data_IF_691048346123
#
_entry.id   IF_691048346123
#
_cell.length_a   1.000
_cell.length_b   1.000
_cell.length_c   1.000
_cell.angle_alpha   90.00
_cell.angle_beta   90.00
_cell.angle_gamma   90.00
#
_symmetry.space_group_name_H-M   'P 1'
#
loop_
_entity.id
_entity.type
_entity.pdbx_description
1 polymer ?
#
# COMPACT_ATOMS: atom_id res chain seq x y z
N UNK A 1 16.52 -1.56 -9.75
CA UNK A 1 16.72 -1.14 -8.41
C UNK A 1 17.38 -1.92 -7.11
N UNK A 2 18.17 -1.61 -6.66
CA UNK A 2 18.69 -2.36 -5.34
C UNK A 2 18.55 -2.56 -4.32
N UNK A 3 18.06 -3.08 -3.70
CA UNK A 3 17.90 -2.90 -1.68
C UNK A 3 19.11 -3.43 -1.21
N UNK A 4 19.60 -2.47 -0.62
CA UNK A 4 20.83 -2.34 0.69
C UNK A 4 20.48 -2.02 1.65
N UNK A 5 20.88 -3.30 2.91
CA UNK A 5 20.94 -3.20 4.23
C UNK A 5 22.11 -2.95 4.92
N UNK A 6 22.10 -1.58 5.78
CA UNK A 6 23.23 -0.95 6.15
C UNK A 6 23.82 -1.59 7.34
N UNK A 7 24.83 -2.15 7.29
CA UNK A 7 25.45 -3.39 8.46
C UNK A 7 26.60 -2.03 9.30
N UNK A 8 27.22 -2.64 10.12
CA UNK A 8 28.05 -1.75 11.18
C UNK A 8 28.95 -1.59 10.61
N UNK A 9 29.51 -0.30 10.61
CA UNK A 9 30.42 0.52 10.19
C UNK A 9 30.68 0.91 8.48
N UNK A 10 29.47 0.76 8.01
CA UNK A 10 28.94 1.22 6.56
C UNK A 10 28.97 2.72 6.55
N UNK A 11 29.24 3.31 5.47
CA UNK A 11 29.10 4.72 5.11
C UNK A 11 28.79 4.69 4.15
N UNK A 12 27.76 5.92 3.86
CA UNK A 12 27.30 5.99 2.28
C UNK A 12 28.50 5.92 1.11
N UNK A 13 29.67 6.25 1.40
CA UNK A 13 30.64 6.36 0.51
C UNK A 13 31.18 4.96 0.01
N UNK A 14 31.31 4.32 1.22
CA UNK A 14 31.36 2.93 0.85
C UNK A 14 30.27 2.21 0.06
N UNK A 15 29.23 2.48 0.60
CA UNK A 15 28.31 1.87 -0.10
C UNK A 15 27.98 2.38 -1.39
N UNK A 16 28.25 3.72 -1.62
CA UNK A 16 28.09 3.95 -3.01
C UNK A 16 29.37 3.33 -4.16
N UNK A 17 30.33 3.24 -3.55
CA UNK A 17 31.91 2.39 -4.27
C UNK A 17 31.39 1.32 -4.69
N UNK A 18 30.37 0.40 -3.63
CA UNK A 18 30.50 -0.95 -3.41
C UNK A 18 29.53 -1.31 -4.87
N UNK A 19 28.42 -0.15 -5.42
CA UNK A 19 27.60 -0.30 -6.33
C UNK A 19 28.15 0.46 -7.73
N UNK A 20 28.97 1.17 -7.43
CA UNK A 20 29.37 1.96 -8.60
C UNK A 20 28.52 3.08 -9.27
N UNK A 21 27.64 3.91 -8.15
CA UNK A 21 27.13 4.54 -7.94
C UNK A 21 27.26 6.50 -7.37
N UNK A 22 26.91 7.04 -7.20
CA UNK A 22 27.40 8.34 -5.95
C UNK A 22 26.54 8.63 -5.17
N UNK A 23 27.43 8.77 -3.59
CA UNK A 23 26.27 9.38 -2.75
C UNK A 23 25.36 9.94 -2.62
N UNK A 24 25.63 10.93 -3.42
CA UNK A 24 24.12 12.12 -3.88
C UNK A 24 23.02 11.44 -4.27
N UNK A 25 23.17 10.41 -5.67
CA UNK A 25 22.23 9.77 -6.10
C UNK A 25 21.81 8.83 -5.00
N UNK A 26 22.19 7.92 -3.74
CA UNK A 26 21.58 7.00 -2.80
C UNK A 26 20.78 7.93 -1.80
N UNK A 27 21.58 9.41 -1.34
CA UNK A 27 21.07 10.22 -0.50
C UNK A 27 19.84 11.13 -1.10
N UNK A 28 19.68 11.45 -2.36
CA UNK A 28 18.32 12.17 -3.03
C UNK A 28 17.20 10.65 -3.09
N UNK A 29 17.61 9.66 -3.51
CA UNK A 29 16.65 8.36 -3.55
C UNK A 29 16.04 7.99 -2.44
N UNK A 30 16.88 8.28 -0.97
CA UNK A 30 16.10 7.49 -0.34
C UNK A 30 15.75 8.89 0.82
N UNK A 31 16.24 10.19 0.32
CA UNK A 31 15.66 11.65 1.20
C UNK A 31 16.21 11.33 2.36
N UNK A 32 17.76 10.93 2.75
CA UNK A 32 18.39 10.88 3.95
C UNK A 32 18.52 12.12 4.48
N UNK A 33 18.02 12.38 5.65
CA UNK A 33 17.97 13.25 6.29
C UNK A 33 19.52 13.85 7.06
N UNK A 34 20.29 12.33 7.36
CA UNK A 34 21.68 12.72 7.57
C UNK A 34 22.27 11.25 7.49
N UNK A 35 23.33 11.72 6.37
CA UNK A 35 23.75 10.80 5.38
C UNK A 35 25.12 10.28 6.10
N UNK A 36 25.52 10.95 7.81
CA UNK A 36 26.85 10.59 8.11
C UNK A 36 26.60 9.93 9.38
N UNK A 37 25.12 9.63 9.36
CA UNK A 37 24.99 8.69 11.10
C UNK A 37 23.64 7.39 10.39
N UNK A 38 24.29 7.00 9.30
CA UNK A 38 23.62 5.68 8.99
C UNK A 38 22.61 4.64 9.87
N UNK A 39 21.63 4.16 9.98
CA UNK A 39 21.30 3.21 11.08
C UNK A 39 21.50 1.82 10.61
N UNK A 40 22.38 0.51 11.67
CA UNK A 40 22.34 -0.09 11.00
C UNK A 40 21.03 -1.49 11.22
N UNK A 41 20.97 -2.12 9.84
CA UNK A 41 19.64 -2.58 9.56
C UNK A 41 18.60 -1.65 8.64
N UNK A 42 18.81 -0.05 8.62
CA UNK A 42 18.41 0.47 7.62
C UNK A 42 18.14 -0.06 5.91
N UNK A 43 17.12 -0.20 5.45
CA UNK A 43 17.12 -0.44 4.26
C UNK A 43 17.05 0.70 3.18
N UNK A 44 17.96 0.61 2.21
CA UNK A 44 18.42 1.45 1.07
C UNK A 44 18.14 1.50 -0.63
N UNK A 45 17.55 1.84 -1.23
CA UNK A 45 17.16 1.93 -2.64
C UNK A 45 18.55 2.71 -3.11
N UNK A 46 19.24 1.54 -4.07
CA UNK A 46 20.17 1.73 -4.71
C UNK A 46 19.76 2.37 -5.92
N UNK A 47 19.98 3.27 -6.70
CA UNK A 47 19.54 3.91 -8.27
C UNK A 47 20.20 3.14 -9.15
N UNK A 48 20.26 2.01 -9.14
CA UNK A 48 20.88 1.53 -10.30
C UNK A 48 20.01 0.12 -11.20
N UNK A 49 20.05 0.27 -12.43
CA UNK A 49 19.83 -0.77 -12.99
C UNK A 49 19.84 -2.07 -13.14
N UNK A 50 18.52 -3.09 -12.96
CA UNK A 50 19.16 -4.01 -12.72
C UNK A 50 19.58 -4.21 -11.19
N UNK A 51 20.32 -5.23 -10.64
CA UNK A 51 21.21 -5.38 -8.93
C UNK A 51 21.96 -6.20 -9.50
N UNK A 52 22.97 -6.34 -8.36
CA UNK A 52 24.02 -7.35 -7.70
C UNK A 52 23.21 -8.43 -6.84
N UNK A 53 24.21 -9.52 -7.15
CA UNK A 53 23.86 -10.57 -6.45
C UNK A 53 25.48 -11.12 -6.23
N UNK A 54 25.83 -11.53 -4.55
CA UNK A 54 27.25 -12.07 -3.98
C UNK A 54 26.53 -13.67 -3.84
N UNK A 55 27.45 -14.41 -4.52
CA UNK A 55 27.26 -15.83 -4.62
C UNK A 55 27.24 -16.24 -3.13
N UNK A 56 26.58 -17.21 -2.84
CA UNK A 56 26.52 -17.81 -1.44
C UNK A 56 26.74 -19.19 -1.46
N UNK A 57 27.21 -19.80 -0.23
CA UNK A 57 27.20 -21.24 0.00
C UNK A 57 26.18 -21.84 -1.07
N UNK A 58 26.29 -23.20 -1.49
CA UNK A 58 25.81 -23.80 -2.31
C UNK A 58 24.65 -23.51 -3.32
N UNK A 59 25.58 -21.94 -3.97
CA UNK A 59 24.64 -21.53 -4.88
C UNK A 59 25.48 -22.11 -6.56
N UNK A 60 24.31 -21.96 -7.76
CA UNK A 60 24.87 -22.37 -9.20
C UNK A 60 24.16 -21.48 -9.91
N UNK A 61 24.76 -21.39 -11.12
CA UNK A 61 23.67 -20.39 -12.07
C UNK A 61 22.19 -20.81 -12.20
N UNK A 62 22.29 -22.01 -11.66
CA UNK A 62 20.30 -23.01 -12.09
C UNK A 62 20.45 -22.27 -10.96
N UNK A 63 20.16 -22.08 -9.81
CA UNK A 63 19.77 -21.70 -8.46
C UNK A 63 19.66 -20.27 -8.42
N UNK A 64 20.47 -19.63 -8.59
CA UNK A 64 20.37 -18.17 -8.79
C UNK A 64 19.46 -17.57 -9.39
N UNK A 65 19.47 -18.28 -11.10
CA UNK A 65 18.44 -17.69 -12.23
C UNK A 65 17.46 -17.88 -11.80
N UNK A 66 16.96 -19.08 -11.19
CA UNK A 66 15.65 -19.39 -10.88
C UNK A 66 15.25 -18.72 -9.81
N UNK A 67 15.92 -18.35 -8.57
CA UNK A 67 15.79 -17.46 -7.89
C UNK A 67 14.94 -15.66 -8.04
N UNK A 68 15.85 -15.30 -9.29
CA UNK A 68 15.00 -14.08 -10.18
C UNK A 68 14.39 -14.13 -11.34
N UNK A 69 13.76 -15.23 -11.71
CA UNK A 69 13.26 -15.58 -13.02
C UNK A 69 13.86 -15.29 -14.11
N UNK A 70 15.00 -15.59 -14.14
CA UNK A 70 15.68 -15.65 -15.68
C UNK A 70 16.48 -16.89 -15.95
N UNK A 71 17.08 -17.42 -17.08
CA UNK A 71 17.32 -18.43 -17.62
C UNK A 71 18.83 -18.59 -17.20
N UNK A 72 19.47 -19.26 -16.33
CA UNK A 72 21.02 -19.03 -15.87
C UNK A 72 21.80 -19.29 -17.12
N UNK A 73 20.86 -19.43 -18.51
CA UNK A 73 22.30 -19.01 -19.88
C UNK A 73 22.32 -17.45 -19.94
N UNK A 74 21.14 -16.66 -19.61
CA UNK A 74 20.87 -15.45 -19.49
C UNK A 74 22.10 -14.43 -18.61
N UNK A 75 21.79 -15.22 -17.08
CA UNK A 75 22.89 -14.84 -16.31
C UNK A 75 24.39 -15.10 -16.43
N UNK A 76 24.87 -16.28 -17.14
CA UNK A 76 26.36 -16.77 -17.66
C UNK A 76 26.12 -15.70 -18.39
N UNK A 77 25.88 -15.55 -19.46
CA UNK A 77 26.36 -14.45 -20.64
C UNK A 77 26.37 -12.63 -20.37
N UNK A 78 24.90 -12.56 -19.50
CA UNK A 78 25.15 -10.79 -18.47
C UNK A 78 26.63 -11.04 -17.99
N UNK A 79 27.08 -11.73 -17.35
CA UNK A 79 28.39 -11.63 -16.53
C UNK A 79 29.69 -12.23 -17.45
N UNK A 80 29.43 -12.54 -18.36
CA UNK A 80 30.77 -12.97 -19.35
C UNK A 80 31.11 -14.24 -18.46
N UNK A 81 30.64 -15.00 -18.33
CA UNK A 81 31.10 -16.07 -17.50
C UNK A 81 30.60 -17.51 -18.09
N UNK A 82 31.45 -18.95 -18.33
CA UNK A 82 30.80 -20.28 -18.66
C UNK A 82 29.20 -20.88 -18.37
N UNK A 83 28.95 -21.37 -18.75
CA UNK A 83 27.47 -22.18 -18.12
C UNK A 83 27.54 -22.79 -16.99
N UNK A 84 28.82 -23.47 -17.46
CA UNK A 84 29.16 -24.79 -16.56
C UNK A 84 30.47 -24.04 -15.96
N UNK A 85 30.41 -23.10 -15.26
CA UNK A 85 31.47 -21.93 -14.46
C UNK A 85 30.49 -22.61 -13.23
N UNK A 86 31.86 -23.28 -11.78
CA UNK A 86 31.89 -23.33 -11.18
C UNK A 86 31.85 -21.72 -9.78
N UNK A 87 30.39 -21.80 -9.35
CA UNK A 87 30.84 -19.73 -8.69
C UNK A 87 31.43 -20.05 -7.55
N UNK A 88 32.16 -19.11 -7.02
CA UNK A 88 33.20 -19.24 -5.89
C UNK A 88 32.16 -18.02 -5.00
N UNK A 89 32.21 -18.53 -3.58
CA UNK A 89 31.39 -17.78 -2.59
C UNK A 89 31.88 -16.44 -2.79
N UNK A 90 31.13 -15.58 -2.70
CA UNK A 90 31.45 -13.58 -3.03
C UNK A 90 31.61 -13.28 -4.11
N UNK A 91 31.82 -13.91 -5.11
CA UNK A 91 31.76 -13.44 -6.78
C UNK A 91 30.23 -12.74 -6.84
N UNK A 92 30.52 -11.49 -7.44
CA UNK A 92 29.36 -10.63 -7.80
C UNK A 92 29.16 -10.52 -8.97
N UNK A 93 27.60 -11.23 -9.60
CA UNK A 93 27.44 -11.42 -10.52
C UNK A 93 25.97 -10.16 -10.70
N UNK A 94 26.26 -9.19 -11.75
CA UNK A 94 25.06 -8.77 -11.94
C UNK A 94 23.70 -9.66 -12.61
N UNK A 95 22.59 -9.05 -11.88
CA UNK A 95 21.22 -9.35 -12.50
C UNK A 95 20.56 -8.38 -13.26
N UNK A 96 20.02 -8.77 -14.37
CA UNK A 96 19.46 -7.71 -15.67
C UNK A 96 18.21 -7.46 -14.90
N UNK A 97 17.48 -5.92 -14.89
CA UNK A 97 16.02 -6.00 -14.47
C UNK A 97 15.42 -6.99 -15.37
N UNK A 98 14.12 -7.14 -14.01
CA UNK A 98 13.39 -7.62 -14.27
C UNK A 98 12.03 -7.59 -15.52
N UNK A 99 11.26 -7.76 -16.24
CA UNK A 99 10.57 -7.36 -16.92
C UNK A 99 9.36 -7.59 -16.02
N UNK A 100 8.83 -5.45 -16.36
CA UNK A 100 7.75 -4.81 -15.49
C UNK A 100 6.67 -5.37 -15.94
N UNK A 101 6.00 -6.05 -15.15
CA UNK A 101 4.38 -5.98 -15.35
C UNK A 101 3.68 -4.81 -15.30
N UNK A 102 2.08 -4.50 -15.99
CA UNK A 102 1.26 -3.85 -15.98
C UNK A 102 0.92 -3.68 -14.58
N UNK A 103 0.09 -2.72 -14.18
CA UNK A 103 -0.50 -3.06 -12.06
C UNK A 103 -1.02 -1.34 -12.30
N UNK A 104 -1.96 -1.78 -11.67
CA UNK A 104 -2.93 -0.41 -11.71
C UNK A 104 -2.00 0.14 -10.62
N UNK A 105 -2.71 1.08 -9.71
CA UNK A 105 -1.89 2.19 -8.48
C UNK A 105 -3.41 2.87 -7.79
N UNK A 106 -3.48 3.08 -6.72
CA UNK A 106 -4.57 4.02 -6.39
C UNK A 106 -3.46 4.38 -4.82
N UNK A 107 -3.88 5.93 -4.60
CA UNK A 107 -3.71 6.25 -3.68
C UNK A 107 -4.56 6.83 -2.62
N UNK A 108 -4.81 6.53 -0.87
CA UNK A 108 -5.59 7.80 -0.65
C UNK A 108 -5.07 9.08 0.31
N UNK A 109 -5.66 10.20 -0.45
CA UNK A 109 -5.59 11.32 1.05
C UNK A 109 -6.03 11.84 1.32
N UNK A 110 -6.56 12.24 2.86
CA UNK A 110 -7.27 11.68 3.87
C UNK A 110 -6.86 13.87 4.49
N UNK A 111 -7.43 14.39 3.90
CA UNK A 111 -7.34 15.83 4.58
C UNK A 111 -7.95 15.77 6.10
N UNK A 112 -7.22 16.37 6.86
CA UNK A 112 -8.07 16.58 8.35
C UNK A 112 -8.81 17.78 8.52
N UNK A 113 -9.63 18.10 9.02
CA UNK A 113 -10.00 19.63 9.21
C UNK A 113 -10.86 19.99 7.80
N UNK A 114 -11.07 21.06 7.72
CA UNK A 114 -11.85 22.10 6.30
C UNK A 114 -11.07 22.80 5.65
N UNK A 115 -9.63 21.88 5.14
CA UNK A 115 -8.93 22.07 4.36
C UNK A 115 -7.81 21.51 4.22
N UNK A 116 -6.84 21.31 2.95
CA UNK A 116 -6.01 20.24 2.80
C UNK A 116 -4.73 21.15 2.90
N UNK A 117 -4.13 19.95 4.03
CA UNK A 117 -2.27 20.79 4.00
C UNK A 117 -1.72 21.02 3.06
N UNK A 118 -0.42 21.59 3.45
CA UNK A 118 0.00 22.18 2.14
C UNK A 118 1.19 21.00 1.77
N UNK A 119 1.77 20.20 3.04
CA UNK A 119 2.22 18.74 2.85
C UNK A 119 1.29 17.48 2.23
N UNK A 120 -0.06 17.61 2.71
CA UNK A 120 -0.51 16.37 1.86
C UNK A 120 -0.75 16.69 0.57
N UNK A 121 -0.50 18.55 0.18
CA UNK A 121 -1.26 18.70 -1.25
C UNK A 121 0.34 17.91 -1.94
N UNK A 122 1.65 18.19 -1.73
CA UNK A 122 3.05 18.15 -1.75
C UNK A 122 2.36 16.78 -2.18
N UNK A 123 2.70 15.71 -1.23
CA UNK A 123 2.81 14.07 -1.19
C UNK A 123 1.65 13.68 -2.39
N UNK A 124 0.86 14.74 -2.55
CA UNK A 124 0.05 13.79 -3.86
C UNK A 124 0.42 14.56 -4.95
N UNK A 125 1.20 15.64 -4.98
CA UNK A 125 2.36 16.15 -6.35
C UNK A 125 3.05 15.17 -6.64
N UNK A 126 3.74 14.80 -5.32
CA UNK A 126 4.98 13.43 -5.83
C UNK A 126 4.36 12.39 -6.12
N UNK A 127 3.42 11.89 -5.49
CA UNK A 127 2.71 10.44 -5.96
C UNK A 127 2.09 10.33 -7.31
N UNK A 128 1.24 11.51 -7.50
CA UNK A 128 0.39 11.06 -9.03
C UNK A 128 1.30 10.94 -10.34
N UNK A 129 2.58 11.00 -10.51
CA UNK A 129 3.40 10.04 -11.48
C UNK A 129 3.32 8.49 -11.15
N UNK A 130 3.03 8.48 -9.94
CA UNK A 130 2.93 6.73 -9.79
C UNK A 130 1.71 6.13 -9.57
N UNK A 131 0.41 7.10 -9.72
CA UNK A 131 -0.64 6.70 -9.26
C UNK A 131 -1.45 6.55 -10.83
N UNK A 132 -2.38 5.58 -10.89
CA UNK A 132 -3.47 5.52 -12.09
C UNK A 132 -5.00 6.28 -11.50
N UNK A 133 -5.08 6.00 -9.93
CA UNK A 133 -5.80 6.61 -9.46
C UNK A 133 -5.58 7.19 -7.88
N UNK A 134 -5.92 9.16 -8.11
CA UNK A 134 -5.98 9.80 -6.42
C UNK A 134 -6.95 9.53 -6.06
N UNK A 135 -7.48 9.16 -5.20
CA UNK A 135 -8.35 9.27 -4.29
C UNK A 135 -9.12 9.97 -3.07
N UNK A 136 -9.29 10.72 -2.84
CA UNK A 136 -9.77 11.56 -2.07
C UNK A 136 -10.91 11.47 -1.08
N UNK A 137 -10.37 11.05 0.09
CA UNK A 137 -10.94 10.46 1.42
C UNK A 137 -11.86 11.46 2.15
N UNK A 138 -13.13 11.75 2.05
CA UNK A 138 -14.50 10.90 1.63
C UNK A 138 -15.51 11.60 1.19
N UNK A 139 -16.38 11.79 0.54
CA UNK A 139 -17.46 11.94 0.34
C UNK A 139 -18.33 11.46 1.55
N UNK A 140 -18.97 12.14 1.81
CA UNK A 140 -19.54 10.81 3.25
C UNK A 140 -20.94 11.07 3.05
N UNK A 141 -21.95 9.82 2.70
CA UNK A 141 -23.18 9.66 2.75
C UNK A 141 -24.10 10.66 4.10
N UNK A 142 -25.31 11.41 3.59
CA UNK A 142 -26.08 11.68 4.27
C UNK A 142 -27.34 10.85 4.27
N UNK A 143 -28.03 11.02 5.87
CA UNK A 143 -29.56 9.99 5.30
C UNK A 143 -30.36 10.32 4.56
N UNK A 144 -30.49 11.49 3.95
CA UNK A 144 -31.69 11.69 2.82
C UNK A 144 -30.60 11.41 1.13
N UNK A 145 -29.61 10.82 0.68
CA UNK A 145 -28.60 10.63 0.02
C UNK A 145 -28.49 11.47 -0.96
N UNK A 146 -28.10 12.89 -0.04
CA UNK A 146 -26.83 13.99 -0.40
C UNK A 146 -25.73 13.23 -0.15
N UNK A 147 -24.48 14.51 -0.63
CA UNK A 147 -22.90 13.98 -0.08
C UNK A 147 -22.30 15.32 0.49
N UNK A 148 -21.51 14.81 1.86
CA UNK A 148 -20.94 15.97 2.33
C UNK A 148 -19.42 15.58 1.38
N UNK A 149 -19.13 16.38 0.74
CA UNK A 149 -17.80 16.36 0.48
C UNK A 149 -15.95 16.54 1.21
N UNK A 150 -15.21 16.44 0.88
CA UNK A 150 -14.24 16.49 1.35
C UNK A 150 -13.69 17.71 0.79
N UNK A 151 -12.69 18.46 1.22
CA UNK A 151 -11.89 19.17 0.48
C UNK A 151 -11.09 18.98 -0.22
N UNK A 152 -11.16 19.33 -1.37
CA UNK A 152 -10.01 18.88 -2.71
C UNK A 152 -8.83 19.75 -3.14
N UNK A 153 -8.85 20.93 -2.46
CA UNK A 153 -8.06 21.88 -3.52
C UNK A 153 -7.88 21.42 -4.94
N UNK A 154 -6.13 21.60 -4.93
CA UNK A 154 -5.39 21.34 -6.17
C UNK A 154 -5.73 19.76 -6.83
N UNK A 155 -6.21 18.31 -5.87
CA UNK A 155 -6.16 17.41 -6.10
C UNK A 155 -6.44 16.99 -7.83
N UNK A 156 -7.63 17.78 -8.26
CA UNK A 156 -8.46 17.35 -9.97
C UNK A 156 -7.28 17.79 -10.44
N UNK A 157 -6.48 19.07 -10.37
CA UNK A 157 -5.71 19.44 -11.33
C UNK A 157 -4.04 18.38 -11.13
N UNK A 158 -3.90 18.27 -9.92
CA UNK A 158 -2.98 17.49 -9.84
C UNK A 158 -2.80 15.82 -10.29
N UNK A 159 -3.96 15.23 -10.11
CA UNK A 159 -4.10 14.03 -11.13
C UNK A 159 -3.99 13.88 -12.48
N UNK A 160 -5.08 15.48 -13.17
CA UNK A 160 -5.18 15.69 -14.51
C UNK A 160 -3.60 15.65 -15.38
N UNK A 161 -2.66 16.72 -14.30
CA UNK A 161 -1.65 16.73 -15.07
C UNK A 161 -0.50 15.83 -15.23
N UNK A 162 -0.73 14.50 -14.05
CA UNK A 162 -0.13 13.26 -14.47
C UNK A 162 -0.80 11.71 -14.74
N UNK A 163 -2.06 12.27 -15.61
CA UNK A 163 -2.75 11.53 -15.94
C UNK A 163 -3.08 10.22 -15.60
N UNK A 164 -3.44 10.99 -13.92
CA UNK A 164 -4.08 10.04 -13.09
C UNK A 164 -5.75 10.20 -13.33
N UNK A 165 -6.67 9.04 -13.03
CA UNK A 165 -7.92 9.69 -12.94
C UNK A 165 -8.44 10.02 -11.28
N UNK A 166 -9.42 10.76 -11.54
CA UNK A 166 -9.87 10.77 -9.56
C UNK A 166 -10.73 10.09 -9.28
N UNK A 167 -10.43 8.94 -8.51
CA UNK A 167 -11.56 8.53 -7.83
C UNK A 167 -12.34 9.04 -6.61
N UNK A 168 -13.53 8.92 -6.72
CA UNK A 168 -14.77 9.20 -5.68
C UNK A 168 -14.95 8.46 -4.48
N UNK A 169 -14.39 8.65 -3.39
CA UNK A 169 -14.56 7.70 -2.29
C UNK A 169 -15.78 7.93 -1.56
N UNK A 170 -16.41 7.37 -1.68
CA UNK A 170 -17.86 7.48 -1.02
C UNK A 170 -18.18 6.50 0.41
N UNK A 171 -18.20 7.41 1.48
CA UNK A 171 -18.18 6.49 2.87
C UNK A 171 -19.60 6.47 3.71
N UNK A 172 -20.46 5.11 4.47
CA UNK A 172 -20.91 5.66 5.74
C UNK A 172 -20.86 6.06 7.04
N UNK A 173 -19.74 7.24 7.04
CA UNK A 173 -19.17 7.94 7.67
C UNK A 173 -20.29 9.05 8.49
N UNK A 174 -20.48 8.67 9.96
CA UNK A 174 -21.29 9.68 10.52
C UNK A 174 -20.71 9.89 11.78
N UNK A 175 -20.45 11.32 12.21
CA UNK A 175 -19.83 11.94 13.56
C UNK A 175 -18.20 10.98 13.23
N UNK A 176 -17.31 10.48 12.69
CA UNK A 176 -16.64 10.33 12.05
C UNK A 176 -15.93 9.13 12.85
N UNK A 177 -17.31 8.07 12.28
CA UNK A 177 -16.89 6.75 12.50
C UNK A 177 -17.79 6.29 11.62
N UNK A 178 -17.83 4.59 11.13
CA UNK A 178 -18.66 4.09 10.22
C UNK A 178 -20.01 3.91 11.01
N UNK A 179 -21.36 4.20 10.63
CA UNK A 179 -22.64 4.10 10.70
C UNK A 179 -23.20 3.01 9.88
N UNK A 180 -23.99 1.91 11.18
CA UNK A 180 -24.21 0.81 10.67
C UNK A 180 -25.52 1.26 9.96
N UNK A 181 -26.46 1.94 11.01
CA UNK A 181 -27.41 2.92 10.79
C UNK A 181 -27.76 3.47 9.81
N UNK A 182 -26.62 4.13 9.23
CA UNK A 182 -26.79 5.05 7.52
C UNK A 182 -26.58 4.10 6.79
N UNK A 183 -25.44 3.28 6.93
CA UNK A 183 -25.79 1.90 6.20
C UNK A 183 -27.01 0.97 5.75
N UNK A 184 -27.70 0.87 6.93
CA UNK A 184 -28.76 0.48 6.62
C UNK A 184 -30.00 1.52 5.82
N UNK A 185 -29.94 3.08 6.00
CA UNK A 185 -30.76 3.53 5.84
C UNK A 185 -30.85 3.16 4.20
N UNK A 186 -28.70 3.64 3.43
CA UNK A 186 -28.50 3.74 2.29
C UNK A 186 -29.37 2.68 1.83
N UNK A 187 -29.17 1.34 2.06
CA UNK A 187 -29.28 0.02 1.60
C UNK A 187 -30.57 -0.73 1.23
N UNK A 188 -31.31 -0.02 2.11
CA UNK A 188 -33.18 -0.13 1.92
C UNK A 188 -34.30 0.52 1.69
N UNK A 189 -33.41 2.11 1.72
CA UNK A 189 -34.34 2.95 1.14
C UNK A 189 -34.17 3.09 -0.33
N UNK A 190 -35.47 2.83 -1.25
CA UNK A 190 -35.03 3.23 -2.83
C UNK A 190 -34.94 4.79 -3.00
N UNK A 191 -35.68 6.00 -2.44
CA UNK A 191 -35.63 7.03 -2.75
C UNK A 191 -34.49 7.43 -2.38
N UNK A 192 -33.79 7.23 -1.43
CA UNK A 192 -32.29 7.54 -0.70
C UNK A 192 -31.32 6.76 -1.83
N UNK A 193 -31.44 5.87 -2.15
CA UNK A 193 -30.55 4.92 -3.24
C UNK A 193 -30.51 6.16 -4.77
N UNK A 194 -31.88 6.53 -5.08
CA UNK A 194 -31.66 6.98 -6.66
C UNK A 194 -31.25 8.85 -5.79
N UNK A 195 -31.64 9.11 -4.86
CA UNK A 195 -31.27 10.57 -4.63
C UNK A 195 -29.42 10.37 -4.60
N UNK A 196 -29.06 9.32 -4.15
CA UNK A 196 -27.22 9.01 -3.80
C UNK A 196 -26.48 8.91 -5.24
N UNK A 197 -27.82 8.11 -6.27
CA UNK A 197 -27.07 7.93 -7.26
C UNK A 197 -26.75 8.99 -8.19
N UNK A 198 -27.37 9.68 -7.85
CA UNK A 198 -27.77 11.06 -8.73
C UNK A 198 -26.81 12.09 -8.66
N UNK A 199 -26.50 12.46 -7.13
CA UNK A 199 -25.49 13.31 -6.25
C UNK A 199 -24.13 12.74 -7.11
N UNK A 200 -23.98 11.25 -7.06
CA UNK A 200 -22.90 10.81 -7.09
C UNK A 200 -22.35 10.89 -8.92
N UNK A 201 -23.37 10.66 -9.27
CA UNK A 201 -22.92 10.83 -11.10
C UNK A 201 -23.23 12.18 -11.53
N UNK A 202 -23.92 13.54 -11.21
CA UNK A 202 -23.79 14.58 -10.75
C UNK A 202 -22.53 15.46 -10.73
N UNK A 203 -22.42 15.00 -9.24
CA UNK A 203 -20.30 15.35 -8.74
C UNK A 203 -19.64 14.90 -9.43
N UNK A 204 -19.94 13.51 -9.86
CA UNK A 204 -18.53 13.01 -11.05
C UNK A 204 -18.27 13.74 -12.12
N UNK A 205 -19.65 14.31 -12.83
CA UNK A 205 -18.91 14.97 -13.88
C UNK A 205 -18.72 16.00 -14.13
N UNK A 206 -19.48 17.06 -12.45
CA UNK A 206 -18.68 18.33 -12.06
C UNK A 206 -17.10 18.17 -12.10
N UNK A 207 -16.49 17.33 -10.91
CA UNK A 207 -15.48 17.35 -10.38
C UNK A 207 -14.41 16.70 -12.08
N UNK A 208 -14.57 15.84 -11.86
CA UNK A 208 -13.96 14.60 -13.36
C UNK A 208 -13.70 13.48 -13.00
N UNK A 209 -14.36 12.38 -11.77
CA UNK A 209 -14.21 11.67 -11.43
C UNK A 209 -14.74 10.71 -12.43
N UNK A 210 -13.82 9.15 -12.67
CA UNK A 210 -13.98 8.43 -13.14
C UNK A 210 -13.94 6.79 -12.69
N UNK A 211 -14.26 6.92 -11.52
CA UNK A 211 -14.42 5.30 -10.54
C UNK A 211 -15.04 6.27 -9.48
N UNK A 212 -15.91 5.24 -9.32
CA UNK A 212 -16.74 5.34 -7.57
C UNK A 212 -16.61 4.36 -7.17
N UNK A 213 -15.89 4.74 -5.91
CA UNK A 213 -15.22 3.88 -4.79
C UNK A 213 -16.49 3.97 -3.66
N UNK A 214 -16.98 2.56 -3.47
CA UNK A 214 -17.79 2.64 -2.19
C UNK A 214 -17.02 1.95 -1.21
N UNK A 215 -16.70 2.77 -0.05
CA UNK A 215 -16.22 2.37 1.14
C UNK A 215 -17.17 2.01 2.29
N UNK A 216 -18.34 1.00 2.17
CA UNK A 216 -19.34 1.40 2.94
C UNK A 216 -18.70 -0.07 4.47
N UNK A 217 -18.34 -0.07 5.19
CA UNK A 217 -17.44 -0.35 6.45
C UNK A 217 -18.87 -0.67 7.40
N UNK A 218 -18.85 -1.57 8.54
CA UNK A 218 -19.72 -2.13 9.76
C UNK A 218 -21.31 -1.91 9.01
N UNK A 219 -21.64 -2.52 7.76
CA UNK A 219 -22.91 -2.57 8.01
C UNK A 219 -23.82 -4.04 8.16
N UNK A 220 -24.89 -3.68 9.08
CA UNK A 220 -25.22 -5.16 9.82
C UNK A 220 -25.73 -6.24 8.58
N UNK A 221 -24.89 -7.24 9.46
CA UNK A 221 -24.97 -8.52 9.11
C UNK A 221 -26.24 -8.85 7.97
N UNK A 222 -27.06 -8.40 8.51
CA UNK A 222 -28.56 -8.89 7.09
C UNK A 222 -28.50 -7.96 6.38
N UNK A 223 -27.73 -6.79 6.20
CA UNK A 223 -28.16 -6.38 5.26
C UNK A 223 -26.99 -6.61 3.98
N UNK A 224 -26.29 -7.66 4.15
CA UNK A 224 -25.39 -8.16 3.32
C UNK A 224 -26.04 -8.37 1.47
N UNK A 225 -27.52 -8.89 1.29
CA UNK A 225 -28.02 -9.15 0.14
C UNK A 225 -28.84 -7.18 -0.44
N UNK A 226 -28.66 -6.93 0.56
CA UNK A 226 -29.52 -5.00 0.42
C UNK A 226 -27.87 -4.77 -0.46
N UNK A 227 -26.90 -4.98 0.11
CA UNK A 227 -25.66 -4.57 -0.53
C UNK A 227 -25.60 -5.16 -2.03
N UNK A 228 -25.61 -6.30 -1.83
CA UNK A 228 -25.38 -6.97 -3.39
C UNK A 228 -26.26 -5.98 -4.30
N UNK A 229 -27.57 -5.96 -3.96
CA UNK A 229 -28.85 -5.82 -4.87
C UNK A 229 -28.17 -3.70 -4.96
N UNK A 230 -27.81 -3.02 -3.90
CA UNK A 230 -27.16 -1.53 -4.48
C UNK A 230 -26.46 -1.57 -5.43
N UNK A 231 -25.32 -2.06 -4.84
CA UNK A 231 -24.10 -2.55 -6.10
C UNK A 231 -24.68 -2.73 -7.42
N UNK A 232 -25.48 -3.60 -7.67
CA UNK A 232 -26.13 -3.94 -9.07
C UNK A 232 -26.85 -3.08 -9.59
N UNK A 233 -27.89 -2.03 -8.80
CA UNK A 233 -28.26 -0.78 -9.28
C UNK A 233 -27.32 0.25 -9.02
N UNK A 234 -26.09 0.40 -8.65
CA UNK A 234 -25.39 1.00 -8.86
C UNK A 234 -24.30 0.91 -10.34
N UNK A 235 -23.72 -0.16 -10.74
CA UNK A 235 -23.29 -0.65 -11.76
C UNK A 235 -24.33 -0.39 -12.97
N UNK A 236 -25.12 -0.95 -12.98
CA UNK A 236 -26.07 -0.36 -14.11
C UNK A 236 -26.21 1.36 -14.45
N UNK A 237 -26.12 1.98 -13.47
CA UNK A 237 -26.63 3.52 -13.41
C UNK A 237 -25.37 4.25 -13.84
N UNK A 238 -24.27 3.94 -13.21
CA UNK A 238 -22.69 4.19 -13.09
C UNK A 238 -22.06 3.50 -14.71
N UNK A 239 -21.93 3.01 -15.31
CA UNK A 239 -21.71 2.26 -16.52
C UNK A 239 -22.41 3.27 -18.04
N UNK A 240 -23.58 3.34 -17.95
CA UNK A 240 -24.34 3.93 -18.81
C UNK A 240 -23.59 5.09 -18.97
N UNK A 241 -23.13 6.04 -17.44
CA UNK A 241 -22.30 7.41 -17.96
C UNK A 241 -20.56 6.89 -18.18
N UNK A 242 -19.93 5.65 -18.36
CA UNK A 242 -18.78 5.14 -18.31
C UNK A 242 -17.83 5.53 -17.41
N UNK A 243 -18.95 5.32 -15.73
CA UNK A 243 -17.56 5.13 -14.69
C UNK A 243 -17.18 3.74 -14.27
N UNK A 244 -16.04 3.88 -13.79
CA UNK A 244 -15.82 2.55 -13.16
C UNK A 244 -16.60 2.63 -11.97
N UNK A 245 -16.89 1.60 -11.37
CA UNK A 245 -16.78 1.05 -9.77
C UNK A 245 -16.53 -0.03 -9.24
N UNK A 246 -15.65 0.46 -8.15
CA UNK A 246 -15.43 -0.30 -7.22
C UNK A 246 -15.74 -0.57 -5.89
N UNK A 247 -15.11 -1.29 -4.82
CA UNK A 247 -15.60 -1.63 -3.19
C UNK A 247 -14.43 -1.69 -2.57
N UNK A 248 -14.13 -0.88 -1.79
CA UNK A 248 -13.55 -1.81 -0.36
C UNK A 248 -14.10 -2.87 0.34
N UNK A 249 -13.30 -4.02 0.53
CA UNK A 249 -13.45 -4.98 1.50
C UNK A 249 -12.98 -5.38 2.74
N UNK A 250 -13.32 -5.73 3.69
CA UNK A 250 -12.57 -5.90 5.01
C UNK A 250 -12.09 -7.01 4.55
N UNK A 251 -10.95 -7.75 5.77
CA UNK A 251 -9.89 -8.80 4.88
C UNK A 251 -10.95 -9.92 5.87
N UNK A 252 -11.28 -10.93 4.95
CA UNK A 252 -11.90 -12.11 5.27
C UNK A 252 -10.70 -13.47 5.08
N UNK A 253 -10.70 -14.23 5.39
CA UNK A 253 -9.67 -15.26 5.06
C UNK A 253 -11.00 -17.02 4.61
N UNK A 254 -11.94 -16.33 5.09
CA UNK A 254 -12.78 -17.76 4.85
C UNK A 254 -14.48 -17.02 4.07
N UNK A 255 -15.51 -17.51 3.58
CA UNK A 255 -16.86 -16.95 3.67
C UNK A 255 -17.80 -16.61 4.88
N UNK A 256 -17.11 -18.26 6.04
CA UNK A 256 -17.76 -18.42 7.69
C UNK A 256 -17.33 -17.38 8.49
N UNK A 257 -16.65 -16.49 7.61
CA UNK A 257 -16.08 -15.57 9.36
C UNK A 257 -16.87 -14.64 9.50
N UNK A 258 -17.39 -14.58 10.73
CA UNK A 258 -18.35 -13.89 11.64
C UNK A 258 -17.77 -12.45 12.11
N UNK A 259 -18.85 -11.63 12.41
CA UNK A 259 -18.33 -10.23 12.87
C UNK A 259 -19.38 -9.11 11.99
N UNK A 260 -19.37 -7.89 12.43
CA UNK A 260 -19.98 -6.76 12.05
C UNK A 260 -18.97 -6.20 11.00
N UNK A 261 -17.95 -6.86 11.04
CA UNK A 261 -17.06 -5.81 9.96
C UNK A 261 -16.96 -6.92 8.69
N UNK A 262 -18.03 -7.95 8.80
CA UNK A 262 -17.19 -8.82 7.75
C UNK A 262 -18.11 -9.09 6.55
N UNK A 263 -19.24 -9.51 7.79
CA UNK A 263 -20.79 -10.45 7.11
C UNK A 263 -21.43 -9.93 6.33
N UNK A 264 -21.31 -8.52 6.30
CA UNK A 264 -22.11 -7.86 4.75
C UNK A 264 -21.49 -7.50 3.77
N UNK A 265 -19.73 -8.15 3.71
CA UNK A 265 -19.48 -8.03 2.64
C UNK A 265 -18.54 -9.33 2.08
N UNK A 266 -19.97 -9.46 1.07
CA UNK A 266 -19.84 -10.57 0.26
C UNK A 266 -18.56 -10.72 -1.25
N UNK A 267 -17.65 -11.37 -0.57
CA UNK A 267 -16.43 -11.18 -1.32
C UNK A 267 -16.99 -11.73 -3.31
N UNK A 268 -17.80 -12.94 -3.61
CA UNK A 268 -17.86 -13.59 -4.69
C UNK A 268 -19.27 -12.23 -5.44
N UNK A 269 -19.88 -12.28 -4.68
CA UNK A 269 -20.83 -11.02 -5.18
C UNK A 269 -20.29 -9.57 -5.76
N UNK A 270 -19.36 -8.54 -5.16
CA UNK A 270 -18.62 -8.17 -5.40
C UNK A 270 -18.10 -8.23 -6.81
N UNK A 271 -17.27 -9.62 -6.52
CA UNK A 271 -16.22 -9.81 -7.43
C UNK A 271 -17.02 -10.11 -9.04
N UNK A 272 -18.25 -10.14 -9.07
CA UNK A 272 -18.79 -10.25 -10.09
C UNK A 272 -19.64 -9.10 -10.59
N UNK A 273 -19.91 -8.40 -9.86
CA UNK A 273 -20.59 -6.85 -10.76
C UNK A 273 -19.47 -6.07 -10.34
N UNK A 274 -19.09 -5.50 -9.57
CA UNK A 274 -17.76 -4.33 -9.69
C UNK A 274 -16.37 -4.66 -10.83
N UNK A 275 -16.04 -3.56 -11.17
CA UNK A 275 -14.70 -3.12 -11.58
C UNK A 275 -13.08 -4.01 -11.12
N UNK A 276 -13.28 -3.43 -9.75
CA UNK A 276 -12.20 -3.86 -8.96
C UNK A 276 -12.21 -3.59 -7.69
N UNK A 277 -11.79 -4.89 -6.74
CA UNK A 277 -11.98 -4.02 -4.85
C UNK A 277 -10.73 -3.75 -5.59
N UNK A 278 -10.65 -3.18 -3.69
CA UNK A 278 -9.92 -3.14 -2.52
C UNK A 278 -9.61 -3.78 -1.45
N UNK A 279 -8.94 -4.99 -1.50
CA UNK A 279 -9.36 -5.51 0.07
C UNK A 279 -8.18 -4.33 1.11
N UNK A 280 -8.59 -4.26 2.27
CA UNK A 280 -8.38 -3.70 3.15
C UNK A 280 -6.88 -4.93 4.07
N UNK A 281 -6.10 -4.96 3.62
CA UNK A 281 -5.65 -5.43 4.07
C UNK A 281 -3.80 -4.84 4.74
N UNK A 282 -4.38 -4.34 5.81
CA UNK A 282 -3.52 -3.67 6.92
C UNK A 282 -4.29 -3.83 8.07
N UNK A 283 -3.69 -2.79 9.52
CA UNK A 283 -4.28 -3.27 10.54
C UNK A 283 -4.05 -4.28 11.66
N UNK A 284 -3.37 -5.30 11.40
CA UNK A 284 -3.46 -6.79 11.96
C UNK A 284 -2.74 -5.66 13.63
N UNK A 285 -1.42 -5.04 13.45
CA UNK A 285 -0.67 -4.28 14.24
C UNK A 285 -1.28 -2.97 13.89
N UNK A 286 -2.66 -2.66 14.66
CA UNK A 286 -3.28 -1.16 14.53
C UNK A 286 -2.83 0.05 15.80
N UNK A 287 -3.58 1.05 15.98
CA UNK A 287 -3.33 2.10 16.85
C UNK A 287 -3.73 1.72 18.70
N UNK A 288 -4.70 0.97 18.36
CA UNK A 288 -5.67 0.35 19.32
C UNK A 288 -5.21 -0.42 19.77
N UNK A 289 -4.81 -1.46 19.30
CA UNK A 289 -4.19 -3.14 19.42
C UNK A 289 -2.62 -3.15 20.36
N UNK A 290 -2.60 -4.24 20.42
CA UNK A 290 -0.96 -4.44 20.87
C UNK A 290 0.26 -4.00 19.83
N UNK A 291 1.51 -4.15 20.04
CA UNK A 291 2.15 -3.70 18.89
C UNK A 291 2.93 -5.12 18.15
N UNK A 292 2.42 -5.03 17.04
CA UNK A 292 2.78 -5.81 16.19
C UNK A 292 2.52 -5.41 14.66
N UNK A 293 3.61 -6.08 13.51
CA UNK A 293 3.57 -5.72 12.25
C UNK A 293 2.24 -5.63 11.39
N UNK A 294 1.71 -4.18 11.06
CA UNK A 294 0.68 -3.16 10.42
C UNK A 294 0.15 -4.38 9.52
N UNK A 295 1.16 -4.84 8.63
CA UNK A 295 0.44 -6.06 7.54
C UNK A 295 1.21 -6.51 7.05
N UNK A 296 0.81 -7.93 8.08
CA UNK A 296 2.07 -9.38 8.06
C UNK A 296 2.06 -9.54 7.05
N UNK A 297 3.02 -10.26 5.86
CA UNK A 297 2.29 -10.63 4.92
C UNK A 297 2.21 -12.05 4.99
N UNK A 298 2.02 -13.12 5.91
CA UNK A 298 1.27 -14.14 5.88
C UNK A 298 -0.29 -13.90 6.24
N UNK A 299 -0.72 -13.13 7.09
CA UNK A 299 -2.47 -12.93 7.21
C UNK A 299 -2.67 -12.38 5.86
N UNK A 300 -2.15 -11.59 5.18
CA UNK A 300 -1.98 -10.45 3.97
C UNK A 300 -2.11 -11.51 2.94
N UNK A 301 -1.28 -12.72 2.85
CA UNK A 301 -1.50 -14.19 1.91
C UNK A 301 -2.82 -14.84 2.26
N UNK A 302 -2.90 -15.01 3.21
CA UNK A 302 -4.03 -15.68 3.48
C UNK A 302 -5.95 -15.16 3.11
N UNK A 303 -5.87 -13.66 3.12
CA UNK A 303 -6.69 -12.90 2.49
C UNK A 303 -7.05 -13.15 1.03
N UNK A 304 -5.59 -12.98 0.43
CA UNK A 304 -5.63 -12.56 -0.95
C UNK A 304 -6.21 -14.13 -1.76
N UNK A 305 -5.25 -14.98 -1.17
CA UNK A 305 -5.70 -16.75 -1.74
C UNK A 305 -7.39 -16.74 -1.38
N UNK A 306 -8.07 -16.50 -0.02
CA UNK A 306 -9.28 -16.05 -0.55
C UNK A 306 -9.95 -15.49 -1.08
N UNK A 307 -9.55 -14.16 -1.21
CA UNK A 307 -10.63 -13.45 -2.42
C UNK A 307 -10.52 -14.10 -4.15
N UNK A 308 -9.07 -14.72 -4.37
CA UNK A 308 -8.72 -15.39 -5.26
C UNK A 308 -9.55 -16.78 -5.77
N UNK A 309 -10.17 -17.38 -4.45
CA UNK A 309 -11.05 -18.52 -4.36
C UNK A 309 -12.52 -18.14 -4.99
N UNK A 310 -13.05 -16.60 -5.05
CA UNK A 310 -13.79 -15.66 -5.15
C UNK A 310 -14.42 -14.78 -6.15
N UNK A 311 -13.03 -14.24 -6.53
CA UNK A 311 -12.89 -13.62 -7.88
C UNK A 311 -12.11 -13.67 -8.59
N UNK A 312 -11.64 -13.07 -9.58
CA UNK A 312 -10.74 -13.61 -10.25
C UNK A 312 -9.78 -12.05 -10.10
N UNK A 313 -8.06 -12.16 -9.93
CA UNK A 313 -7.10 -11.94 -9.67
C UNK A 313 -7.01 -10.32 -10.05
N UNK A 314 -7.54 -10.15 -11.84
CA UNK A 314 -7.47 -9.22 -12.42
C UNK A 314 -8.14 -7.97 -12.17
N UNK A 315 -9.16 -8.08 -10.50
CA UNK A 315 -10.16 -7.52 -9.76
C UNK A 315 -9.60 -6.97 -8.79
N UNK A 316 -8.36 -7.45 -8.26
CA UNK A 316 -8.00 -7.57 -6.85
C UNK A 316 -7.05 -6.33 -6.86
N UNK A 317 -6.95 -5.24 -6.00
CA UNK A 317 -5.88 -4.53 -5.14
C UNK A 317 -5.53 -4.87 -4.25
N UNK A 318 -4.70 -4.72 -3.73
CA UNK A 318 -3.89 -4.74 -2.69
C UNK A 318 -3.96 -3.64 -1.83
N UNK A 319 -4.35 -3.47 -0.72
CA UNK A 319 -4.84 -2.44 0.39
C UNK A 319 -3.25 -2.47 1.16
N UNK A 320 -2.23 -1.90 1.30
CA UNK A 320 -1.23 -1.19 2.00
C UNK A 320 -0.83 -0.06 2.37
N UNK A 321 -0.67 -0.12 3.79
CA UNK A 321 -0.03 0.91 4.76
C UNK A 321 1.29 1.72 4.35
N UNK A 322 1.30 2.82 4.29
CA UNK A 322 2.61 3.72 3.76
C UNK A 322 3.01 3.95 5.51
N UNK A 323 2.88 3.88 6.19
CA UNK A 323 3.20 3.93 7.75
C UNK A 323 3.33 2.99 8.75
N UNK A 324 4.09 3.20 9.62
CA UNK A 324 4.32 2.78 11.06
C UNK A 324 3.44 3.24 12.10
N UNK A 325 3.65 2.56 13.46
CA UNK A 325 3.40 2.71 14.63
C UNK A 325 4.08 2.93 15.47
N UNK A 326 4.16 3.92 16.52
CA UNK A 326 4.65 3.73 17.80
C UNK A 326 4.32 3.27 18.95
N UNK A 327 4.36 2.49 19.90
CA UNK A 327 3.85 2.15 20.99
C UNK A 327 4.61 2.38 22.01
N UNK A 328 3.85 3.01 23.13
CA UNK A 328 4.48 3.18 24.28
C UNK A 328 4.04 1.72 25.14
N UNK A 329 4.96 1.51 25.71
CA UNK A 329 4.92 -0.19 27.16
C UNK A 329 4.73 0.28 28.06
N UNK A 330 4.24 -0.65 29.14
CA UNK A 330 3.50 -1.98 28.57
C UNK A 330 2.01 -1.68 27.52
N UNK A 331 1.57 -2.38 26.53
CA UNK A 331 0.58 -1.88 25.94
C UNK A 331 -0.86 -2.36 27.04
N UNK A 332 -1.70 -1.50 27.08
CA UNK A 332 -2.96 -1.67 27.86
C UNK A 332 -4.57 -1.40 27.19
N UNK A 333 -5.09 -2.16 26.96
CA UNK A 333 -6.49 -2.18 26.04
C UNK A 333 -7.35 -1.13 26.91
N UNK A 334 -7.67 -0.41 25.66
CA UNK A 334 -8.26 0.73 26.15
C UNK A 334 -7.40 2.03 26.47
N UNK A 335 -5.95 1.83 26.22
CA UNK A 335 -5.33 3.09 26.91
C UNK A 335 -4.74 3.94 25.94
N UNK A 336 -3.84 4.82 25.68
CA UNK A 336 -3.20 5.60 24.86
C UNK A 336 -2.84 5.43 23.48
N UNK A 337 -3.48 5.23 22.49
CA UNK A 337 -3.50 4.78 20.91
C UNK A 337 -2.12 5.06 20.42
N UNK A 338 -1.36 4.21 19.92
CA UNK A 338 0.27 4.44 19.30
C UNK A 338 0.01 5.36 18.21
N UNK A 339 1.17 6.07 17.99
CA UNK A 339 1.61 7.22 17.21
C UNK A 339 1.67 6.53 15.69
N UNK A 340 0.81 7.10 15.09
CA UNK A 340 1.43 6.71 13.60
C UNK A 340 2.68 7.77 13.29
N UNK A 341 3.77 6.79 12.30
CA UNK A 341 4.77 7.27 11.85
C UNK A 341 4.77 7.10 10.60
N UNK A 342 5.49 8.21 9.49
CA UNK A 342 6.04 7.66 8.64
C UNK A 342 7.73 6.55 8.60
N UNK A 343 8.00 5.83 7.47
CA UNK A 343 9.06 5.15 7.56
C UNK A 343 10.28 6.20 7.86
N UNK A 344 10.38 7.21 7.33
CA UNK A 344 11.72 8.33 7.66
C UNK A 344 11.39 8.62 9.19
N UNK A 345 10.33 8.86 9.46
CA UNK A 345 10.48 9.29 11.05
C UNK A 345 10.74 7.63 11.91
N UNK A 346 10.65 6.68 11.61
CA UNK A 346 11.05 5.29 11.96
C UNK A 346 12.40 5.08 12.09
N UNK A 347 13.19 5.43 10.72
CA UNK A 347 14.34 5.73 10.86
C UNK A 347 15.24 6.75 11.43
N UNK A 348 14.57 8.10 11.63
CA UNK A 348 15.66 8.67 12.76
C UNK A 348 15.26 8.35 13.71
N UNK A 349 13.82 7.75 14.59
CA UNK A 349 13.74 7.89 15.47
C UNK A 349 15.15 6.49 16.24
N UNK A 350 14.94 5.66 15.30
CA UNK A 350 16.14 4.84 15.51
C UNK A 350 17.44 5.18 15.63
N UNK A 351 17.83 6.05 14.58
CA UNK A 351 18.81 7.05 14.50
C UNK A 351 19.12 7.66 16.29
N UNK A 352 18.19 9.01 16.43
CA UNK A 352 18.09 9.54 17.48
C UNK A 352 18.67 8.80 19.12
N UNK A 353 18.18 7.52 19.41
CA UNK A 353 17.93 6.51 20.36
C UNK A 353 19.38 5.39 19.98
N UNK A 354 19.94 5.25 19.21
CA UNK A 354 21.18 4.83 18.62
C UNK A 354 20.80 2.78 19.04
N UNK A 355 19.92 3.03 18.28
CA UNK A 355 19.23 1.09 18.20
C UNK A 355 19.50 0.64 16.86
N UNK A 356 19.54 -0.72 16.11
CA UNK A 356 19.49 -0.86 15.37
C UNK A 356 18.22 -1.53 14.82
N UNK A 357 17.69 -0.99 13.70
CA UNK A 357 16.20 -1.60 12.74
C UNK A 357 16.10 -3.24 12.48
N UNK A 358 15.53 -3.83 13.31
CA UNK A 358 15.37 -5.43 13.21
C UNK A 358 14.17 -5.81 12.20
N UNK A 359 14.68 -7.05 11.12
CA UNK A 359 13.69 -7.49 10.60
C UNK A 359 13.27 -8.40 10.86
N UNK A 360 11.63 -8.95 10.98
CA UNK A 360 10.95 -10.13 11.08
C UNK A 360 10.62 -10.87 9.51
N UNK A 361 11.25 -11.71 9.22
CA UNK A 361 11.36 -12.71 7.86
C UNK A 361 9.96 -13.23 7.98
N UNK A 362 9.56 -13.62 8.78
CA UNK A 362 7.73 -14.51 9.05
C UNK A 362 6.81 -12.93 8.76
N UNK A 363 6.96 -11.86 9.23
CA UNK A 363 6.03 -10.89 8.79
C UNK A 363 6.50 -9.96 7.85
N UNK A 364 7.67 -10.12 7.60
CA UNK A 364 8.36 -9.31 6.43
C UNK A 364 7.79 -8.16 6.90
N UNK A 365 8.67 -7.60 7.88
CA UNK A 365 8.49 -6.13 8.46
C UNK A 365 9.66 -5.88 9.38
N UNK A 366 10.05 -4.13 9.04
CA UNK A 366 11.24 -3.68 9.92
C UNK A 366 10.31 -3.26 11.58
N UNK A 367 11.24 -3.50 12.77
CA UNK A 367 11.10 -3.07 13.71
C UNK A 367 11.53 -2.37 14.54
N UNK A 368 11.96 -2.40 15.58
CA UNK A 368 12.85 -1.62 16.79
C UNK A 368 11.84 -1.38 18.03
N UNK A 369 13.01 -1.67 19.20
CA UNK A 369 12.85 -0.96 21.00
C UNK A 369 13.51 -0.18 21.15
N UNK A 370 13.32 1.18 21.81
CA UNK A 370 14.32 1.66 22.59
C UNK A 370 13.29 2.82 23.92
N UNK A 371 13.97 3.21 24.68
CA UNK A 371 13.83 3.90 25.56
C UNK A 371 13.60 5.14 25.64
N UNK A 372 12.86 5.90 25.84
CA UNK A 372 12.35 7.27 25.59
C UNK A 372 13.41 8.12 26.78
N UNK A 373 13.47 9.43 26.87
CA UNK A 373 13.66 10.33 27.78
C UNK A 373 13.24 9.95 29.16
N UNK A 374 11.96 9.74 29.37
CA UNK A 374 10.93 9.46 30.54
C UNK A 374 11.57 8.10 31.10
N UNK A 375 12.33 7.20 30.36
CA UNK A 375 12.46 5.94 31.08
C UNK A 375 11.33 4.92 30.48
N UNK A 376 10.28 5.37 29.59
CA UNK A 376 9.62 4.50 29.02
C UNK A 376 9.93 3.74 28.14
N UNK A 377 8.85 2.52 27.71
CA UNK A 377 9.97 1.45 26.97
C UNK A 377 8.91 1.84 25.49
N UNK A 378 9.60 1.78 23.98
CA UNK A 378 8.91 1.52 23.28
C UNK A 378 9.19 0.47 22.19
N UNK A 379 7.68 0.24 21.77
CA UNK A 379 8.08 -0.71 20.51
C UNK A 379 7.39 -0.20 19.21
N UNK A 380 8.58 0.27 17.71
CA UNK A 380 7.97 1.04 16.57
C UNK A 380 7.81 -0.30 15.70
N UNK A 381 7.12 -0.40 15.10
CA UNK A 381 7.03 -1.77 13.87
C UNK A 381 6.47 -0.38 12.43
N UNK A 382 7.04 -0.39 11.25
CA UNK A 382 6.54 0.17 10.22
C UNK A 382 6.94 -0.19 8.72
N UNK A 383 7.26 0.01 7.74
CA UNK A 383 7.29 -0.70 6.43
C UNK A 383 8.65 0.64 6.02
N UNK A 384 9.80 -0.63 5.22
CA UNK A 384 10.80 -0.33 4.57
C UNK A 384 10.78 -0.88 2.88
N UNK A 385 11.92 -0.58 2.08
CA UNK A 385 12.03 -1.23 0.92
C UNK A 385 12.09 -2.59 0.94
N UNK A 386 12.41 -3.32 1.69
CA UNK A 386 12.56 -4.87 2.08
C UNK A 386 10.92 -5.20 2.15
N UNK A 387 9.97 -4.60 2.54
CA UNK A 387 8.48 -5.31 3.35
C UNK A 387 7.70 -4.67 2.14
N UNK A 388 7.69 -3.82 1.43
CA UNK A 388 7.11 -3.42 -0.05
C UNK A 388 7.72 -3.79 -1.18
N UNK A 389 8.82 -4.48 -1.20
CA UNK A 389 9.20 -5.36 -2.23
C UNK A 389 8.35 -6.97 -1.99
N UNK A 390 8.55 -7.24 -1.10
CA UNK A 390 7.81 -8.69 -0.33
C UNK A 390 6.60 -8.73 -1.12
N UNK A 391 5.96 -7.57 -0.78
CA UNK A 391 4.81 -7.35 -1.41
C UNK A 391 4.43 -7.08 -2.86
N UNK A 392 5.25 -6.30 -3.37
CA UNK A 392 4.93 -6.65 -4.86
C UNK A 392 5.59 -7.90 -5.44
N UNK A 393 6.50 -8.40 -4.81
CA UNK A 393 6.94 -9.97 -5.18
C UNK A 393 5.36 -10.62 -4.91
N UNK A 394 4.86 -10.36 -4.17
CA UNK A 394 3.24 -10.90 -3.56
C UNK A 394 2.06 -10.99 -5.09
N UNK A 395 1.98 -9.20 -5.25
CA UNK A 395 0.92 -8.83 -6.33
C UNK A 395 2.07 -9.71 -7.56
N UNK A 396 2.75 -9.70 -7.93
CA UNK A 396 3.48 -10.31 -9.16
C UNK A 396 3.10 -11.97 -9.51
N UNK A 397 3.38 -12.87 -8.06
CA UNK A 397 3.36 -14.16 -7.36
C UNK A 397 1.83 -14.50 -7.95
N UNK A 398 0.98 -13.62 -7.70
CA UNK A 398 -0.51 -14.08 -7.70
C UNK A 398 -1.29 -13.41 -8.85
N UNK A 399 -0.39 -12.83 -9.49
CA UNK A 399 -1.31 -12.21 -10.63
C UNK A 399 -2.26 -11.16 -10.37
N UNK A 400 -2.32 -10.30 -8.85
CA UNK A 400 -3.28 -8.93 -8.76
C UNK A 400 -3.25 -7.79 -9.69
N UNK A 401 -4.08 -7.25 -9.62
CA UNK A 401 -4.66 -6.09 -10.65
C UNK A 401 -3.74 -5.09 -10.04
N UNK A 402 -3.25 -5.01 -8.80
CA UNK A 402 -2.01 -3.64 -8.46
C UNK A 402 -2.25 -3.64 -6.80
N UNK A 403 -2.64 -2.37 -6.45
CA UNK A 403 -2.15 -1.96 -5.18
C UNK A 403 -2.82 -0.36 -4.69
N UNK A 404 -2.79 -0.76 -3.29
CA UNK A 404 -4.06 0.62 -2.91
C UNK A 404 -3.18 0.74 -1.75
N UNK A 405 -3.09 2.48 -1.78
CA UNK A 405 -2.63 2.89 -0.73
C UNK A 405 -2.68 3.23 0.43
N UNK A 406 -2.73 3.20 2.11
CA UNK A 406 -3.96 4.27 2.94
C UNK A 406 -1.84 4.51 3.49
N UNK A 407 -2.07 6.00 3.62
CA UNK A 407 -2.17 7.16 2.52
C UNK A 407 -1.22 8.17 2.80
N UNK A 408 -1.39 9.11 1.02
CA UNK A 408 -0.26 10.11 1.35
C UNK A 408 -0.21 11.14 2.94
N UNK A 409 0.78 11.60 2.21
CA UNK A 409 0.97 12.92 3.44
C UNK A 409 2.35 12.09 4.32
N UNK A 410 2.88 11.08 3.88
CA UNK A 410 4.08 10.30 4.84
C UNK A 410 5.03 10.24 4.20
N UNK A 411 5.90 10.38 4.21
CA UNK A 411 7.31 9.94 3.66
C UNK A 411 7.61 8.85 3.66
N UNK A 412 7.84 8.28 2.49
CA UNK A 412 8.32 7.05 2.14
C UNK A 412 8.91 6.76 0.95
N UNK A 413 9.99 7.70 0.15
CA UNK A 413 10.25 7.57 -0.99
C UNK A 413 10.29 6.39 -1.74
N UNK A 414 11.08 5.53 -1.07
CA UNK A 414 11.47 4.15 -1.31
C UNK A 414 9.94 2.87 -2.17
N UNK A 415 8.90 3.40 -1.58
CA UNK A 415 8.10 3.18 -2.29
C UNK A 415 8.17 3.38 -3.56
N UNK A 416 7.55 4.50 -3.89
CA UNK A 416 7.81 5.10 -5.45
C UNK A 416 8.59 4.35 -6.35
N UNK A 417 10.05 4.47 -5.84
CA UNK A 417 10.96 4.05 -6.52
C UNK A 417 11.02 2.82 -7.13
N UNK A 418 10.43 1.75 -5.94
CA UNK A 418 10.34 0.57 -6.23
C UNK A 418 8.78 0.29 -7.20
N UNK A 419 7.73 0.64 -6.62
CA UNK A 419 6.93 0.72 -7.71
C UNK A 419 6.70 0.91 -9.26
N UNK A 420 8.13 1.80 -9.41
CA UNK A 420 8.44 2.23 -10.62
C UNK A 420 9.41 1.60 -11.62
N UNK A 421 10.13 0.54 -10.37
CA UNK A 421 11.23 -0.60 -10.55
C UNK A 421 10.19 -1.79 -10.98
N UNK A 422 9.40 -2.00 -10.63
CA UNK A 422 8.70 -3.40 -10.66
C UNK A 422 7.60 -3.38 -11.30
N UNK A 423 6.68 -2.05 -12.15
CA UNK A 423 5.69 -1.83 -12.91
C UNK A 423 5.41 -1.10 -13.83
N UNK A 424 5.06 -1.25 -15.23
CA UNK A 424 4.76 -0.51 -15.30
C UNK A 424 3.38 0.29 -15.44
N UNK A 425 3.08 1.77 -14.85
CA UNK A 425 1.80 1.85 -14.52
C UNK A 425 1.06 2.45 -15.58
N UNK A 426 -0.05 1.68 -14.74
CA UNK A 426 -1.20 1.82 -15.91
C UNK A 426 -2.09 3.14 -15.71
N UNK A 427 -1.91 4.33 -16.68
CA UNK A 427 -2.77 5.46 -16.68
C UNK A 427 -4.51 5.44 -17.51
N UNK A 428 -5.04 6.18 -17.09
CA UNK A 428 -6.55 6.20 -17.32
C UNK A 428 -7.06 7.63 -17.74
#
# INVERSE_FOLDING_TARGET
>A
MQIHVVQAGQTIFGIAQAYNTTPQEIIISNEISNPDQLVVGQALVIPIVGSFYWVQPGDSLFSIARRFGISYQTLARVNNISVDQPLQIGLRLYIPPRIRRRAETNAYVEPIGGTVSPNLEQSAREAAPFLTFLAPFSYQIQRDGTLQAPPLNNFPQIAQANGATLMMVVTNLEGGRFSDELGRIILTNEDVQNNLLNNIVNTANEVGFRDIHFDMEFLPPENREDYNRFLRKAKERLSREGFLISTALAPKTSAQQVGAWYEAHDYRAHGEIVDFVVLMTYEWGYSGGPPMAVSPIGPVRSVVEYALSEMPASKIMLGQNLYGYDWTLPFVPGGQFARAISPQQAIDIARVNNVPIKYDYTAQAPFFNYTDANGREHEVWFEDARSIQAKFDLITELGLRGISYWKLGLSFPQNWLLLRDNFVIVKR
#
